data_IF_856141372818
#
_entry.id   IF_856141372818
#
_cell.length_a   1.000
_cell.length_b   1.000
_cell.length_c   1.000
_cell.angle_alpha   90.00
_cell.angle_beta   90.00
_cell.angle_gamma   90.00
#
_symmetry.space_group_name_H-M   'P 1'
#
loop_
_entity.id
_entity.type
_entity.pdbx_description
1 polymer ?
#
# COMPACT_ATOMS: atom_id res chain seq x y z
N UNK A 1 -16.06 -3.86 11.15
CA UNK A 1 -14.94 -4.38 10.50
C UNK A 1 -14.15 -3.06 9.96
N UNK A 2 -13.02 -3.21 9.68
CA UNK A 2 -11.96 -2.39 9.12
C UNK A 2 -11.56 -2.99 7.49
N UNK A 3 -12.12 -1.41 7.19
CA UNK A 3 -11.75 -1.83 5.25
C UNK A 3 -10.51 -1.69 5.18
N UNK A 4 -9.76 -2.26 4.66
CA UNK A 4 -8.44 -1.83 4.19
C UNK A 4 -8.31 -1.71 2.59
N UNK A 5 -7.86 -0.81 2.57
CA UNK A 5 -8.05 -0.51 0.58
C UNK A 5 -6.09 -0.57 0.18
N UNK A 6 -5.86 -1.52 -0.87
CA UNK A 6 -4.77 -1.00 -1.44
C UNK A 6 -4.77 -0.61 -2.97
N UNK A 7 -4.28 0.68 -2.54
CA UNK A 7 -4.19 1.41 -4.04
C UNK A 7 -2.84 1.14 -4.68
N UNK A 8 -2.66 0.65 -5.98
CA UNK A 8 -1.29 0.82 -6.77
C UNK A 8 -1.31 1.02 -8.12
N UNK A 9 -0.41 1.50 -8.25
CA UNK A 9 -0.34 2.18 -9.78
C UNK A 9 0.52 0.91 -10.32
N UNK A 10 -0.37 0.43 -12.10
CA UNK A 10 0.02 -0.84 -12.59
C UNK A 10 -0.77 -1.94 -11.96
N UNK A 11 -0.49 -2.54 -13.10
CA UNK A 11 -1.38 -4.18 -13.38
C UNK A 11 -0.25 -4.96 -12.96
N UNK A 12 -0.74 -6.04 -11.76
CA UNK A 12 0.20 -7.18 -12.30
C UNK A 12 -0.23 -7.92 -13.59
N UNK A 13 1.17 -8.29 -13.81
CA UNK A 13 1.34 -9.27 -15.19
C UNK A 13 1.58 -10.63 -14.50
N UNK A 14 2.25 -11.08 -13.77
CA UNK A 14 2.64 -12.51 -13.41
C UNK A 14 2.08 -13.49 -12.88
N UNK A 15 1.44 -14.27 -12.82
CA UNK A 15 0.63 -15.45 -12.60
C UNK A 15 0.93 -15.42 -11.31
N UNK A 16 2.17 -16.05 -10.90
CA UNK A 16 2.85 -16.41 -9.65
C UNK A 16 2.41 -15.11 -8.46
N UNK A 17 2.60 -13.74 -8.53
CA UNK A 17 1.86 -12.59 -8.08
C UNK A 17 0.62 -12.36 -8.32
N UNK A 18 -0.26 -12.67 -9.31
CA UNK A 18 -1.46 -12.65 -8.69
C UNK A 18 -1.89 -13.18 -8.19
N UNK A 19 -1.91 -15.00 -8.12
CA UNK A 19 -2.05 -16.25 -7.42
C UNK A 19 -1.21 -16.19 -5.67
N UNK A 20 -0.55 -15.48 -5.38
CA UNK A 20 -0.22 -14.91 -4.08
C UNK A 20 -0.94 -13.89 -3.30
N UNK A 21 -1.39 -12.88 -4.47
CA UNK A 21 -2.11 -11.44 -3.70
C UNK A 21 -3.47 -12.08 -3.62
N UNK A 22 -4.08 -13.05 -4.59
CA UNK A 22 -5.19 -13.59 -4.15
C UNK A 22 -5.60 -14.74 -2.81
N UNK A 23 -4.50 -15.40 -2.93
CA UNK A 23 -4.08 -16.44 -1.01
C UNK A 23 -4.30 -15.24 0.17
N UNK A 24 -3.47 -14.47 -0.01
CA UNK A 24 -3.36 -13.73 1.10
C UNK A 24 -4.93 -12.58 0.83
N UNK A 25 -5.38 -11.88 -0.12
CA UNK A 25 -6.60 -11.55 0.34
C UNK A 25 -7.41 -12.17 0.78
N UNK A 26 -7.61 -13.71 0.63
CA UNK A 26 -8.42 -14.79 0.84
C UNK A 26 -8.22 -14.72 2.49
N UNK A 27 -7.19 -14.85 3.02
CA UNK A 27 -6.77 -15.12 4.56
C UNK A 27 -7.37 -13.84 4.99
N UNK A 28 -7.48 -12.58 4.70
CA UNK A 28 -7.40 -11.57 4.74
C UNK A 28 -8.46 -11.27 5.09
N UNK A 29 -9.92 -11.89 4.30
CA UNK A 29 -11.02 -11.85 4.31
C UNK A 29 -11.72 -11.98 5.73
N UNK A 30 -11.16 -13.07 6.22
CA UNK A 30 -11.84 -13.63 7.87
C UNK A 30 -11.76 -12.34 8.81
N UNK A 31 -10.66 -11.73 8.69
CA UNK A 31 -10.03 -10.18 9.67
C UNK A 31 -10.33 -9.07 9.25
N UNK A 32 -10.48 -8.42 8.07
CA UNK A 32 -10.88 -6.89 7.62
C UNK A 32 -11.37 -7.49 6.26
N UNK A 33 -12.60 -6.30 5.95
CA UNK A 33 -12.71 -6.20 4.39
C UNK A 33 -11.64 -5.61 3.53
N UNK A 34 -11.12 -6.49 2.72
CA UNK A 34 -9.81 -5.84 1.90
C UNK A 34 -10.32 -5.78 0.64
N UNK A 35 -9.81 -4.65 0.10
CA UNK A 35 -9.68 -4.82 -1.76
C UNK A 35 -8.09 -4.46 -1.87
N UNK A 36 -8.37 -4.33 -3.45
CA UNK A 36 -6.81 -3.69 -4.23
C UNK A 36 -7.68 -2.93 -5.44
N UNK A 37 -7.13 -1.99 -5.78
CA UNK A 37 -7.41 -0.91 -6.64
C UNK A 37 -6.29 -0.91 -7.51
N UNK A 38 -5.76 -1.38 -8.42
CA UNK A 38 -5.06 -1.50 -9.85
C UNK A 38 -5.76 -0.51 -10.65
N UNK A 39 -4.56 0.66 -11.02
CA UNK A 39 -4.86 1.95 -11.49
C UNK A 39 -3.88 2.04 -12.50
N UNK A 40 -3.85 2.27 -14.12
CA UNK A 40 -3.27 1.99 -15.20
C UNK A 40 -2.11 3.34 -14.54
N UNK A 41 -0.36 3.19 -15.10
CA UNK A 41 0.42 3.74 -15.23
C UNK A 41 0.74 4.25 -16.42
N UNK A 42 1.48 5.41 -16.29
CA UNK A 42 1.74 6.47 -16.99
C UNK A 42 2.95 5.78 -18.05
N UNK A 43 2.30 5.74 -19.61
CA UNK A 43 4.09 5.34 -20.18
C UNK A 43 4.72 6.12 -20.00
N UNK A 44 6.28 5.60 -19.55
CA UNK A 44 7.59 6.70 -19.56
C UNK A 44 7.69 6.42 -21.02
N UNK A 45 8.35 7.74 -21.33
CA UNK A 45 9.22 8.25 -22.85
C UNK A 45 10.66 7.62 -22.18
N UNK A 46 11.42 7.70 -23.76
CA UNK A 46 12.62 7.53 -23.73
C UNK A 46 13.70 8.34 -22.79
N UNK A 47 13.41 9.43 -22.89
CA UNK A 47 14.13 10.49 -21.93
C UNK A 47 13.31 11.23 -21.01
N UNK A 48 13.54 11.08 -19.81
CA UNK A 48 12.97 11.88 -18.71
C UNK A 48 13.69 12.98 -18.05
N UNK A 49 13.08 14.38 -17.66
CA UNK A 49 13.92 15.39 -17.36
C UNK A 49 12.78 15.42 -16.08
N UNK A 50 13.22 16.37 -15.11
CA UNK A 50 12.25 16.63 -14.01
C UNK A 50 10.96 17.09 -14.20
N UNK A 51 10.54 18.01 -15.70
CA UNK A 51 9.38 18.07 -15.82
C UNK A 51 8.56 17.15 -16.07
N UNK A 52 9.42 16.24 -16.98
CA UNK A 52 8.02 15.13 -17.49
C UNK A 52 7.79 13.82 -16.20
N UNK A 53 8.71 14.06 -15.09
CA UNK A 53 8.96 13.10 -14.13
C UNK A 53 7.36 14.01 -13.09
N UNK A 54 7.40 15.10 -13.01
CA UNK A 54 6.60 15.97 -12.46
C UNK A 54 5.23 15.78 -12.93
N UNK A 55 5.18 15.49 -14.29
CA UNK A 55 4.19 15.83 -15.14
C UNK A 55 3.25 14.03 -14.77
N UNK A 56 4.23 13.17 -14.76
CA UNK A 56 3.98 11.72 -14.65
C UNK A 56 3.15 11.27 -13.24
N UNK A 57 3.79 12.14 -12.30
CA UNK A 57 3.75 11.94 -11.16
C UNK A 57 2.78 12.62 -10.56
N UNK A 58 2.21 13.51 -11.00
CA UNK A 58 1.18 14.32 -11.11
C UNK A 58 -0.35 13.59 -11.69
N UNK A 59 -0.09 13.22 -12.60
CA UNK A 59 -0.91 12.95 -12.97
C UNK A 59 -1.45 11.20 -13.01
N UNK A 60 -0.48 10.39 -12.43
CA UNK A 60 -1.23 9.10 -11.43
C UNK A 60 -0.78 9.52 -9.84
N UNK A 61 -0.29 10.40 -9.30
CA UNK A 61 -1.35 10.87 -7.94
C UNK A 61 -2.76 11.37 -7.99
N UNK A 62 -2.95 12.10 -8.95
CA UNK A 62 -4.52 12.19 -9.07
C UNK A 62 -5.64 11.10 -9.05
N UNK A 63 -5.00 10.50 -9.74
CA UNK A 63 -5.41 8.96 -9.92
C UNK A 63 -6.27 8.49 -9.05
N UNK A 64 -4.62 8.47 -8.29
CA UNK A 64 -5.08 7.54 -6.67
C UNK A 64 -5.88 8.51 -5.92
N UNK A 65 -5.72 9.65 -5.80
CA UNK A 65 -6.20 10.41 -4.80
C UNK A 65 -7.90 10.70 -4.87
N UNK A 66 -8.42 10.67 -6.64
CA UNK A 66 -9.53 10.00 -6.62
C UNK A 66 -10.47 8.98 -6.13
N UNK A 67 -9.36 7.49 -5.58
CA UNK A 67 -9.85 6.69 -4.97
C UNK A 67 -9.78 5.90 -3.71
N UNK A 68 -9.07 7.61 -3.35
CA UNK A 68 -8.79 7.42 -1.80
C UNK A 68 -10.70 7.21 -1.19
N UNK A 69 -11.05 6.28 -0.52
CA UNK A 69 -12.50 6.38 0.89
C UNK A 69 -11.89 7.89 1.23
N UNK A 70 -13.23 8.64 1.62
CA UNK A 70 -13.33 9.44 2.49
C UNK A 70 -13.02 8.77 4.07
N UNK A 71 -13.00 9.93 4.85
CA UNK A 71 -12.13 9.71 6.26
C UNK A 71 -11.23 8.58 6.68
N UNK A 72 -10.41 7.87 5.21
CA UNK A 72 -9.26 7.26 5.38
C UNK A 72 -8.15 7.40 6.01
N UNK A 73 -7.41 6.62 7.26
CA UNK A 73 -6.12 6.93 7.22
C UNK A 73 -5.11 6.95 6.06
N UNK A 74 -4.23 7.48 5.87
CA UNK A 74 -3.48 7.06 4.77
C UNK A 74 -2.54 7.06 4.80
N UNK A 75 -2.03 5.87 4.42
CA UNK A 75 -0.25 5.14 4.63
C UNK A 75 0.53 4.95 3.53
N UNK A 76 1.29 5.85 2.94
CA UNK A 76 2.02 5.88 1.72
C UNK A 76 2.99 4.90 1.91
N UNK A 77 3.84 4.25 0.91
CA UNK A 77 4.86 3.25 1.07
C UNK A 77 5.93 4.06 0.44
N UNK A 78 6.98 4.67 1.03
CA UNK A 78 8.11 5.52 0.77
C UNK A 78 9.63 5.40 1.22
N UNK A 79 10.60 5.53 0.64
CA UNK A 79 11.84 4.89 1.31
C UNK A 79 12.49 5.94 2.17
N UNK A 80 11.30 7.00 2.15
CA UNK A 80 11.83 7.85 3.20
C UNK A 80 10.80 7.49 4.61
N UNK A 81 10.00 6.79 4.45
CA UNK A 81 9.50 6.21 5.88
C UNK A 81 9.94 5.88 6.94
N UNK A 82 9.12 5.50 7.69
CA UNK A 82 9.45 4.84 8.96
C UNK A 82 9.57 3.16 8.79
N UNK A 83 10.10 2.52 9.39
CA UNK A 83 10.31 1.09 9.39
C UNK A 83 9.59 0.94 10.84
N UNK A 84 9.15 -0.80 11.01
CA UNK A 84 8.12 -1.41 12.12
C UNK A 84 8.97 -2.42 12.31
N UNK A 85 9.21 -3.16 13.20
CA UNK A 85 8.55 -4.23 13.80
C UNK A 85 7.26 -5.02 13.02
N UNK A 86 7.03 -6.05 12.90
CA UNK A 86 5.44 -6.83 12.71
C UNK A 86 4.67 -6.17 13.69
N UNK A 87 5.47 -6.54 15.12
CA UNK A 87 4.51 -6.29 16.10
C UNK A 87 3.70 -5.23 16.47
N UNK A 88 5.29 -3.77 15.98
CA UNK A 88 4.72 -2.43 15.89
C UNK A 88 3.54 -2.23 14.88
N UNK A 89 3.47 -3.35 14.01
CA UNK A 89 2.41 -2.95 12.73
C UNK A 89 1.34 -3.03 13.06
N UNK A 90 1.15 -4.65 13.80
CA UNK A 90 -0.17 -5.34 13.91
C UNK A 90 -0.73 -3.88 14.99
N UNK A 91 0.01 -3.46 16.09
CA UNK A 91 -0.64 -2.26 17.24
C UNK A 91 -0.67 -1.11 16.61
N UNK A 92 -0.41 -0.64 15.22
CA UNK A 92 -0.16 0.57 14.40
C UNK A 92 -1.79 0.56 14.51
N UNK A 93 -1.93 -1.30 12.75
CA UNK A 93 -3.25 -1.11 12.42
C UNK A 93 -4.14 -1.20 13.65
N UNK A 94 -4.37 -1.66 14.96
CA UNK A 94 -5.51 -1.90 16.15
C UNK A 94 -5.86 -0.54 16.45
N UNK A 95 -4.20 0.34 16.61
CA UNK A 95 -4.83 2.12 17.10
C UNK A 95 -5.29 2.74 16.09
N UNK A 96 -5.40 2.45 14.74
CA UNK A 96 -5.62 3.26 13.54
C UNK A 96 -7.53 2.73 13.31
N UNK A 97 -7.67 1.12 13.97
CA UNK A 97 -9.21 0.70 13.76
C UNK A 97 -10.31 1.31 14.90
N UNK A 98 -9.57 1.93 15.90
CA UNK A 98 -10.23 2.60 16.98
C UNK A 98 -11.22 3.78 16.43
N UNK A 99 -10.48 4.77 15.86
CA UNK A 99 -10.85 5.59 15.39
C UNK A 99 -11.09 6.07 13.99
N UNK A 100 -10.88 4.96 13.09
CA UNK A 100 -11.24 4.96 11.66
C UNK A 100 -11.54 3.66 11.36
N UNK A 101 -12.67 3.99 10.36
CA UNK A 101 -13.13 2.47 9.55
C UNK A 101 -12.31 2.34 8.57
N UNK A 102 -11.68 3.20 7.79
CA UNK A 102 -10.68 3.15 6.59
C UNK A 102 -9.87 3.46 6.81
N UNK A 103 -8.53 2.56 6.01
CA UNK A 103 -7.24 2.60 6.19
C UNK A 103 -6.69 2.31 4.49
N UNK A 104 -5.73 3.00 4.06
CA UNK A 104 -5.85 3.02 2.41
C UNK A 104 -4.32 3.03 2.42
N UNK A 105 -3.53 2.04 1.95
CA UNK A 105 -2.71 1.48 1.67
C UNK A 105 -2.13 2.18 0.21
N UNK A 106 -0.75 3.23 -0.08
CA UNK A 106 -0.73 3.41 -1.29
C UNK A 106 0.61 2.94 -1.98
N UNK A 107 0.78 2.47 -3.18
CA UNK A 107 1.96 2.36 -3.84
C UNK A 107 1.94 2.96 -4.71
N UNK A 108 2.80 3.83 -4.85
CA UNK A 108 3.23 4.11 -6.49
C UNK A 108 3.71 3.51 -7.73
N UNK A 109 3.94 4.52 -8.45
CA UNK A 109 4.53 4.03 -9.91
C UNK A 109 6.35 3.85 -9.67
N UNK A 110 6.64 3.68 -10.81
CA UNK A 110 8.18 3.60 -10.71
C UNK A 110 9.15 5.31 -10.48
N UNK A 111 8.55 6.09 -10.46
CA UNK A 111 8.53 7.90 -10.39
C UNK A 111 8.22 8.19 -9.12
N UNK A 112 7.18 7.26 -8.36
CA UNK A 112 6.70 7.69 -7.01
C UNK A 112 6.12 8.46 -6.88
N UNK A 113 5.27 9.11 -5.93
CA UNK A 113 4.05 9.94 -5.61
C UNK A 113 4.92 11.26 -5.95
N UNK A 114 3.32 12.40 -6.21
CA UNK A 114 3.64 13.50 -6.12
C UNK A 114 3.69 14.02 -4.61
N UNK A 115 4.49 15.43 -4.25
CA UNK A 115 4.57 15.95 -3.09
C UNK A 115 2.68 16.22 -2.45
N UNK A 116 1.98 16.54 -3.17
CA UNK A 116 0.96 16.79 -3.21
C UNK A 116 -0.05 15.32 -2.28
N UNK A 117 0.03 14.28 -2.72
CA UNK A 117 -0.09 13.00 -2.24
C UNK A 117 0.69 12.75 -0.76
N UNK A 118 2.09 12.89 -0.89
CA UNK A 118 2.53 12.79 0.54
C UNK A 118 2.24 13.61 1.86
N UNK A 119 1.59 14.59 1.23
CA UNK A 119 1.25 15.51 2.07
C UNK A 119 0.10 15.23 2.63
N UNK A 120 -0.65 14.29 2.17
CA UNK A 120 -2.36 13.96 2.49
C UNK A 120 -2.28 12.66 2.99
N UNK A 121 -0.83 12.49 2.96
CA UNK A 121 -0.52 10.82 3.95
C UNK A 121 -0.47 11.15 5.19
N UNK A 122 -1.24 10.72 5.73
CA UNK A 122 -0.81 10.71 7.58
C UNK A 122 0.50 10.04 7.88
N UNK A 123 0.76 8.86 7.12
CA UNK A 123 1.93 8.34 7.37
C UNK A 123 2.94 7.73 6.49
N UNK A 124 4.21 7.79 6.76
CA UNK A 124 4.74 7.11 5.30
C UNK A 124 5.83 6.03 5.96
N UNK A 125 5.42 4.71 5.53
CA UNK A 125 5.95 3.48 6.03
C UNK A 125 7.09 2.63 4.88
N UNK A 126 8.45 2.41 5.16
CA UNK A 126 9.31 2.19 4.49
C UNK A 126 9.66 0.37 4.89
N UNK A 127 9.58 -0.93 3.99
CA UNK A 127 9.78 -2.06 4.66
C UNK A 127 11.26 -2.55 4.75
N UNK A 128 12.13 -1.20 3.95
CA UNK A 128 13.66 -1.70 3.63
C UNK A 128 14.16 -0.98 3.17
N UNK A 129 16.00 -0.20 3.31
CA UNK A 129 16.42 1.12 3.06
C UNK A 129 16.85 0.10 1.29
N UNK A 130 16.73 -1.06 0.57
CA UNK A 130 17.06 -1.58 -0.46
C UNK A 130 15.43 -1.57 -1.15
N UNK A 131 15.55 -0.87 -2.11
CA UNK A 131 13.94 -0.99 -3.34
C UNK A 131 13.89 -2.41 -3.81
N UNK A 132 12.47 -1.86 -3.80
CA UNK A 132 11.93 -3.58 -4.13
C UNK A 132 11.01 -3.52 -5.62
N UNK A 133 10.82 -4.24 -6.20
CA UNK A 133 9.76 -4.08 -7.38
C UNK A 133 8.29 -3.70 -6.97
N UNK A 134 7.44 -2.68 -7.16
CA UNK A 134 5.93 -2.64 -7.01
C UNK A 134 5.31 -3.74 -7.11
N UNK A 135 5.36 -4.37 -7.57
CA UNK A 135 4.70 -6.24 -7.74
C UNK A 135 5.06 -6.77 -7.15
N UNK A 136 6.01 -7.08 -6.27
CA UNK A 136 6.65 -7.95 -5.17
C UNK A 136 6.46 -7.41 -3.89
N UNK A 137 6.29 -5.84 -4.14
CA UNK A 137 6.04 -5.28 -2.51
C UNK A 137 4.62 -5.14 -2.17
N UNK A 138 3.84 -5.45 -3.16
CA UNK A 138 2.39 -5.91 -2.75
C UNK A 138 2.26 -6.90 -1.83
N UNK A 139 2.92 -7.82 -2.52
CA UNK A 139 2.88 -9.33 -1.92
C UNK A 139 3.35 -8.96 -0.68
N UNK A 140 4.38 -8.81 -0.01
CA UNK A 140 4.96 -8.24 1.34
C UNK A 140 4.24 -7.77 2.18
N UNK A 141 3.42 -6.37 1.46
CA UNK A 141 2.83 -5.32 2.22
C UNK A 141 1.45 -6.49 2.89
N UNK A 142 0.67 -7.32 1.84
CA UNK A 142 -0.88 -8.11 1.86
C UNK A 142 -0.34 -8.92 3.42
N UNK A 143 0.97 -10.11 2.79
CA UNK A 143 1.38 -10.92 3.67
C UNK A 143 1.79 -10.09 5.31
N UNK A 144 2.44 -8.72 5.45
CA UNK A 144 2.46 -7.94 6.88
C UNK A 144 0.66 -7.61 7.34
N UNK A 145 0.11 -7.27 6.69
CA UNK A 145 -1.34 -7.13 7.19
C UNK A 145 -2.05 -8.30 7.66
N UNK A 146 -2.01 -9.25 6.67
CA UNK A 146 -2.41 -11.24 7.53
C UNK A 146 -1.61 -11.01 8.70
N UNK A 147 -0.34 -11.12 8.86
CA UNK A 147 0.59 -11.17 9.83
C UNK A 147 -0.14 -10.62 11.19
N UNK A 148 -0.01 -9.24 11.44
CA UNK A 148 -0.95 -8.06 12.18
C UNK A 148 -1.57 -8.83 12.51
N UNK A 149 -2.74 -9.10 11.61
CA UNK A 149 -4.11 -9.67 12.28
C UNK A 149 -4.00 -10.80 13.10
N UNK A 150 -2.87 -11.90 12.78
CA UNK A 150 -2.95 -12.84 13.34
C UNK A 150 -1.92 -12.51 14.71
N UNK A 151 -0.98 -11.83 15.09
CA UNK A 151 -0.93 -11.60 15.91
C UNK A 151 -1.74 -10.65 16.72
N UNK A 152 -2.39 -9.66 16.18
CA UNK A 152 -3.47 -9.48 17.18
C UNK A 152 -4.59 -10.11 17.67
N UNK A 153 -4.90 -10.71 16.80
CA UNK A 153 -5.85 -12.11 17.62
C UNK A 153 -5.11 -13.20 18.47
N UNK A 154 -3.88 -13.18 18.73
CA UNK A 154 -3.48 -13.89 19.83
C UNK A 154 -2.97 -15.56 18.93
N UNK A 155 -3.01 -15.28 17.52
CA UNK A 155 -3.13 -16.89 16.83
C UNK A 155 -1.52 -16.95 16.53
N UNK A 156 -1.39 -18.60 16.32
CA UNK A 156 0.13 -18.62 15.52
C UNK A 156 -0.22 -18.30 14.79
N UNK A 157 1.28 -17.56 14.08
CA UNK A 157 2.12 -17.36 12.67
C UNK A 157 2.62 -17.04 12.92
N UNK A 158 2.92 -15.70 13.63
CA UNK A 158 4.26 -15.51 13.81
C UNK A 158 5.10 -15.45 14.83
N UNK A 159 5.96 -16.23 14.72
CA UNK A 159 7.37 -16.56 15.91
C UNK A 159 8.24 -15.39 16.24
#
# INVERSE_FOLDING_TARGET
MLHINLICIGKLKETYLKDAIQEYSKRLSKYYSFQIIELPDEKLPDTLNPSIISQIQDIESEKIIAHIPKNSYIISLDLTGKQYTSEEFSEKIENIKISNSNLTFIIGGSLGLNSKLKSLSNEKICFSKMTFPHQLIRVFLIEQIFRAAKISNNEKYHH
#
